data_IF_954151266136
#
_entry.id   IF_954151266136
#
_cell.length_a   1.000
_cell.length_b   1.000
_cell.length_c   1.000
_cell.angle_alpha   90.00
_cell.angle_beta   90.00
_cell.angle_gamma   90.00
#
_symmetry.space_group_name_H-M   'P 1'
#
loop_
_entity.id
_entity.type
_entity.pdbx_description
1 polymer ?
#
# COMPACT_ATOMS: atom_id res chain seq x y z
N UNK A 1 5.81 -9.43 -16.21
CA UNK A 1 4.30 -9.41 -15.77
C UNK A 1 3.82 -10.77 -15.79
N UNK A 2 3.33 -11.29 -14.72
CA UNK A 2 2.89 -12.52 -14.70
C UNK A 2 1.32 -12.89 -15.44
N UNK A 3 1.23 -13.14 -16.70
CA UNK A 3 -0.59 -13.27 -16.90
C UNK A 3 -1.87 -14.07 -16.28
N UNK A 4 -0.61 -14.85 -15.47
CA UNK A 4 -1.67 -15.98 -14.57
C UNK A 4 -1.67 -15.08 -13.27
N UNK A 5 -1.46 -14.64 -12.72
CA UNK A 5 -1.37 -13.88 -11.59
C UNK A 5 -0.52 -12.43 -11.76
N UNK A 6 -1.45 -11.42 -12.72
CA UNK A 6 -1.07 -9.93 -12.84
C UNK A 6 -1.23 -9.09 -11.53
N UNK A 7 -0.35 -8.50 -11.28
CA UNK A 7 -0.29 -7.59 -10.13
C UNK A 7 0.25 -6.10 -10.51
N UNK A 8 -0.77 -5.52 -9.82
CA UNK A 8 -0.97 -4.15 -9.60
C UNK A 8 -0.72 -3.17 -8.11
N UNK A 9 0.31 -2.77 -8.84
CA UNK A 9 1.01 -1.67 -7.77
C UNK A 9 0.82 -0.31 -7.64
N UNK A 10 -0.20 0.30 -6.71
CA UNK A 10 -0.52 1.84 -6.34
C UNK A 10 0.33 2.20 -5.68
N UNK A 11 1.12 2.71 -5.59
CA UNK A 11 2.44 4.24 -5.25
C UNK A 11 1.90 5.64 -5.16
N UNK A 12 2.31 6.37 -4.02
CA UNK A 12 2.39 7.89 -4.24
C UNK A 12 3.25 8.18 -2.87
N UNK A 13 3.15 9.51 -2.23
CA UNK A 13 3.59 10.18 -1.47
C UNK A 13 2.31 9.98 -0.77
N UNK A 14 2.72 10.15 1.07
CA UNK A 14 1.56 10.55 2.07
C UNK A 14 0.54 11.05 1.52
N UNK A 15 -0.23 10.73 1.24
CA UNK A 15 -1.51 12.45 1.39
C UNK A 15 -2.29 12.36 -0.26
N UNK A 16 -1.20 11.44 -1.49
CA UNK A 16 -1.66 11.22 -2.87
C UNK A 16 -3.01 10.61 -3.11
N UNK A 17 -3.80 10.24 -2.10
CA UNK A 17 -5.44 9.49 -2.32
C UNK A 17 -4.88 8.12 -2.92
N UNK A 18 -3.83 7.60 -2.34
CA UNK A 18 -3.92 6.05 -2.43
C UNK A 18 -4.98 4.87 -2.45
N UNK A 19 -5.86 5.64 -0.77
CA UNK A 19 -6.89 5.08 -0.23
C UNK A 19 -7.92 5.18 -1.30
N UNK A 20 -8.08 6.10 -1.45
CA UNK A 20 -9.01 6.58 -3.30
C UNK A 20 -9.25 5.83 -3.93
N UNK A 21 -7.81 5.61 -4.68
CA UNK A 21 -7.51 4.51 -5.60
C UNK A 21 -7.34 3.59 -5.45
N UNK A 22 -7.26 2.38 -3.91
CA UNK A 22 -8.14 1.28 -3.69
C UNK A 22 -9.87 1.04 -3.81
N UNK A 23 -10.20 2.35 -2.95
CA UNK A 23 -12.02 2.21 -3.61
C UNK A 23 -11.79 2.35 -4.63
N UNK A 24 -11.62 2.85 -5.60
CA UNK A 24 -12.07 2.83 -6.99
C UNK A 24 -11.45 1.40 -8.04
N UNK A 25 -11.03 0.62 -7.52
CA UNK A 25 -10.18 -0.60 -7.80
C UNK A 25 -11.15 -1.49 -7.37
N UNK A 26 -12.20 -1.67 -5.65
CA UNK A 26 -12.83 -2.57 -5.60
C UNK A 26 -13.51 -2.63 -5.98
N UNK A 27 -14.27 -1.13 -6.60
CA UNK A 27 -15.67 -0.66 -7.40
C UNK A 27 -15.27 -1.71 -8.71
N UNK A 28 -14.14 -1.96 -9.55
CA UNK A 28 -14.57 -2.31 -10.44
C UNK A 28 -14.19 -3.70 -10.67
N UNK A 29 -13.74 -4.32 -9.28
CA UNK A 29 -13.67 -5.76 -9.21
C UNK A 29 -15.12 -6.16 -8.65
N UNK A 30 -15.46 -5.80 -7.71
CA UNK A 30 -16.80 -5.60 -7.55
C UNK A 30 -17.58 -6.34 -8.97
N UNK A 31 -17.72 -5.21 -9.95
CA UNK A 31 -18.20 -4.84 -10.95
C UNK A 31 -18.38 -6.22 -12.43
N UNK A 32 -16.75 -6.36 -12.36
CA UNK A 32 -16.09 -7.69 -13.09
C UNK A 32 -16.06 -9.19 -12.48
N UNK A 33 -16.70 -8.92 -11.33
CA UNK A 33 -16.71 -10.40 -10.40
C UNK A 33 -15.44 -10.91 -10.49
N UNK A 34 -14.28 -10.50 -9.98
CA UNK A 34 -12.93 -10.51 -9.85
C UNK A 34 -12.97 -10.20 -8.49
N UNK A 35 -12.46 -11.10 -7.68
CA UNK A 35 -11.69 -11.58 -6.22
C UNK A 35 -10.08 -10.73 -6.08
N UNK A 36 -9.89 -10.25 -5.98
CA UNK A 36 -8.86 -9.59 -5.39
C UNK A 36 -8.18 -9.78 -4.19
N UNK A 37 -6.68 -10.18 -3.94
CA UNK A 37 -6.03 -9.57 -2.79
C UNK A 37 -5.24 -8.52 -2.37
N UNK A 38 -5.34 -7.92 -1.67
CA UNK A 38 -4.95 -6.44 -1.22
C UNK A 38 -4.04 -6.70 -0.32
N UNK A 39 -3.08 -5.77 -0.59
CA UNK A 39 -1.68 -5.91 0.62
C UNK A 39 -1.70 -4.47 0.60
N UNK A 40 -1.72 -4.13 2.05
CA UNK A 40 -1.36 -2.67 2.26
C UNK A 40 0.01 -2.81 2.26
N UNK A 41 0.48 -0.73 2.16
CA UNK A 41 2.10 -1.17 1.68
C UNK A 41 2.96 -0.31 3.18
N UNK A 42 1.68 -0.30 4.35
CA UNK A 42 2.07 0.24 5.73
C UNK A 42 2.75 -1.05 6.83
N UNK A 43 2.37 -2.32 5.89
CA UNK A 43 2.57 -3.74 6.28
C UNK A 43 3.64 -3.94 5.77
N UNK A 44 4.98 -3.24 5.32
CA UNK A 44 6.16 -3.46 4.92
C UNK A 44 7.08 -2.84 5.55
N UNK A 45 6.41 -1.61 6.76
CA UNK A 45 6.82 -0.90 7.70
C UNK A 45 7.80 -2.10 8.68
N UNK A 46 9.40 -1.41 8.47
CA UNK A 46 10.51 -1.88 9.25
C UNK A 46 10.55 -2.12 10.88
N UNK A 47 9.92 -0.62 11.11
CA UNK A 47 9.65 -0.28 12.46
C UNK A 47 8.82 0.08 12.78
N UNK A 48 7.95 0.30 14.08
CA UNK A 48 6.62 0.53 14.58
C UNK A 48 7.04 2.36 14.36
N UNK A 49 5.92 3.19 14.80
CA UNK A 49 5.60 4.38 14.77
C UNK A 49 6.74 5.04 16.06
N UNK A 50 6.75 4.28 17.24
CA UNK A 50 7.97 4.31 18.04
C UNK A 50 9.15 4.32 17.74
N UNK A 51 9.59 3.20 17.42
CA UNK A 51 10.70 2.69 16.89
C UNK A 51 11.42 3.81 15.68
N UNK A 52 10.41 4.51 14.86
CA UNK A 52 10.81 4.75 13.79
C UNK A 52 11.48 6.34 14.64
N UNK A 53 10.41 6.95 15.48
CA UNK A 53 11.35 8.10 15.93
C UNK A 53 12.09 7.52 16.41
N UNK A 54 12.38 6.63 17.21
CA UNK A 54 14.15 6.62 18.28
C UNK A 54 15.02 6.55 17.32
N UNK A 55 14.67 5.74 15.77
CA UNK A 55 15.71 5.85 15.16
C UNK A 55 16.31 6.95 14.03
N UNK A 56 15.02 7.79 14.06
CA UNK A 56 15.22 9.36 13.50
C UNK A 56 15.91 9.76 14.31
N UNK A 57 15.53 10.27 15.44
CA UNK A 57 16.40 11.05 16.23
C UNK A 57 18.13 10.60 16.29
N UNK A 58 18.49 9.05 16.60
CA UNK A 58 19.36 7.93 16.68
C UNK A 58 20.25 8.94 15.24
N UNK A 59 19.47 9.28 13.97
CA UNK A 59 20.37 9.33 13.08
C UNK A 59 20.82 10.28 12.41
N UNK A 60 20.01 11.81 13.78
CA UNK A 60 20.67 13.25 13.33
C UNK A 60 21.43 13.40 14.41
N UNK A 61 22.11 12.56 15.33
CA UNK A 61 22.95 12.76 16.42
C UNK A 61 24.56 12.32 15.55
#
# INVERSE_FOLDING_TARGET
MSKKHPIIAVTGSSGAGTTTVKTAFEHIFHRQNISPVVVEGDSFHRYDRKEMKKKVQQAQK
#
